data_IF_732978374503
#
_entry.id   IF_732978374503
#
_cell.length_a   1.000
_cell.length_b   1.000
_cell.length_c   1.000
_cell.angle_alpha   90.00
_cell.angle_beta   90.00
_cell.angle_gamma   90.00
#
_symmetry.space_group_name_H-M   'P 1'
#
loop_
_entity.id
_entity.type
_entity.pdbx_description
1 polymer ?
#
# COMPACT_ATOMS: atom_id res chain seq x y z
N UNK A 1 -31.11 19.95 -31.81
CA UNK A 1 -32.30 20.42 -32.35
C UNK A 1 -32.85 18.84 -32.66
N UNK A 2 -33.49 17.76 -31.24
CA UNK A 2 -33.78 16.07 -31.53
C UNK A 2 -34.34 16.28 -32.89
N UNK A 3 -33.57 14.69 -33.43
CA UNK A 3 -34.72 14.25 -34.52
C UNK A 3 -36.09 14.01 -34.00
N UNK A 4 -36.68 14.23 -35.36
CA UNK A 4 -38.46 14.06 -34.67
C UNK A 4 -38.64 12.70 -34.78
N UNK A 5 -39.08 12.10 -33.61
CA UNK A 5 -39.60 10.42 -32.79
C UNK A 5 -38.92 10.05 -31.98
N UNK A 6 -38.65 10.96 -31.53
CA UNK A 6 -38.02 10.96 -29.54
C UNK A 6 -38.56 11.19 -28.84
N UNK A 7 -39.45 10.40 -27.91
CA UNK A 7 -40.47 10.35 -26.57
C UNK A 7 -39.95 11.25 -25.80
N UNK A 8 -40.58 12.14 -24.96
CA UNK A 8 -40.03 13.14 -24.15
C UNK A 8 -39.09 12.66 -22.69
N UNK A 9 -39.39 11.28 -22.63
CA UNK A 9 -38.50 10.84 -21.41
C UNK A 9 -37.97 10.46 -21.87
N UNK A 10 -37.13 9.68 -23.47
CA UNK A 10 -36.05 9.99 -24.05
C UNK A 10 -35.14 11.29 -23.90
N UNK A 11 -35.75 12.30 -24.40
CA UNK A 11 -35.18 13.65 -24.33
C UNK A 11 -34.90 14.03 -22.46
N UNK A 12 -35.61 13.89 -22.10
CA UNK A 12 -35.13 14.05 -20.37
C UNK A 12 -33.92 13.38 -20.19
N UNK A 13 -33.47 11.78 -20.43
CA UNK A 13 -32.89 11.67 -20.25
C UNK A 13 -31.40 11.79 -20.84
N UNK A 14 -31.01 12.21 -22.36
CA UNK A 14 -30.09 12.99 -22.81
C UNK A 14 -29.96 14.10 -22.56
N UNK A 15 -30.60 15.05 -21.84
CA UNK A 15 -30.46 15.88 -21.29
C UNK A 15 -29.74 16.00 -20.07
N UNK A 16 -30.13 14.94 -19.46
CA UNK A 16 -29.71 14.19 -17.99
C UNK A 16 -27.85 13.97 -18.45
N UNK A 17 -27.74 13.06 -19.62
CA UNK A 17 -26.54 12.47 -19.53
C UNK A 17 -25.68 13.87 -20.26
N UNK A 18 -26.23 14.88 -20.80
CA UNK A 18 -25.03 15.94 -21.19
C UNK A 18 -24.94 16.97 -20.19
N UNK A 19 -25.81 17.07 -19.33
CA UNK A 19 -25.17 17.56 -18.55
C UNK A 19 -24.55 17.05 -17.21
N UNK A 20 -24.43 15.65 -17.05
CA UNK A 20 -23.68 14.89 -16.16
C UNK A 20 -22.37 14.70 -16.82
N UNK A 21 -22.19 14.55 -18.26
CA UNK A 21 -20.78 14.30 -18.85
C UNK A 21 -20.09 14.79 -19.39
N UNK A 22 -20.87 16.38 -19.50
CA UNK A 22 -20.26 17.17 -20.90
C UNK A 22 -20.42 16.89 -22.00
N UNK A 23 -21.03 15.93 -22.47
CA UNK A 23 -21.17 15.58 -24.04
C UNK A 23 -22.44 16.15 -25.04
N UNK A 24 -21.97 16.11 -26.36
CA UNK A 24 -22.82 16.65 -27.32
C UNK A 24 -24.06 15.89 -27.61
N UNK A 25 -25.24 16.57 -27.67
CA UNK A 25 -26.68 15.77 -27.46
C UNK A 25 -26.94 14.98 -28.74
N UNK A 26 -25.47 14.55 -29.85
CA UNK A 26 -25.89 13.31 -30.53
C UNK A 26 -25.00 12.03 -30.33
N UNK A 27 -24.43 12.83 -29.22
CA UNK A 27 -23.14 11.49 -28.64
C UNK A 27 -23.86 11.28 -27.59
N UNK A 28 -24.37 11.54 -26.83
CA UNK A 28 -25.29 11.12 -25.83
C UNK A 28 -26.52 10.32 -26.19
N UNK A 29 -27.38 10.89 -27.38
CA UNK A 29 -28.68 9.95 -27.83
C UNK A 29 -28.03 8.91 -28.16
N UNK A 30 -26.86 8.70 -29.05
CA UNK A 30 -26.05 7.35 -29.42
C UNK A 30 -26.19 6.35 -28.26
N UNK A 31 -24.86 6.91 -26.82
CA UNK A 31 -24.88 5.91 -26.10
C UNK A 31 -26.16 6.02 -24.76
N UNK A 32 -27.06 6.53 -24.80
CA UNK A 32 -28.24 6.20 -24.34
C UNK A 32 -28.80 4.86 -25.35
N UNK A 33 -28.82 4.99 -26.24
CA UNK A 33 -29.47 3.50 -27.22
C UNK A 33 -28.95 2.75 -27.06
N UNK A 34 -27.33 2.89 -27.00
CA UNK A 34 -26.57 1.85 -26.82
C UNK A 34 -26.56 1.00 -25.41
N UNK A 35 -27.18 1.82 -24.41
CA UNK A 35 -27.11 1.07 -22.76
C UNK A 35 -28.62 0.68 -22.51
N UNK A 36 -29.53 1.24 -23.52
CA UNK A 36 -31.00 0.71 -23.44
C UNK A 36 -31.58 1.81 -21.97
N UNK A 37 -30.72 3.22 -22.42
CA UNK A 37 -31.41 4.37 -21.53
C UNK A 37 -30.61 4.18 -20.26
N UNK A 38 -30.45 3.66 -19.80
CA UNK A 38 -29.37 3.58 -18.36
C UNK A 38 -28.17 4.79 -18.06
N UNK A 39 -28.44 5.91 -17.51
CA UNK A 39 -27.78 7.15 -17.25
C UNK A 39 -26.50 6.35 -16.57
N UNK A 40 -26.57 5.83 -15.37
CA UNK A 40 -25.24 5.22 -15.06
C UNK A 40 -24.14 4.35 -15.93
N UNK A 41 -24.66 3.04 -16.46
CA UNK A 41 -24.28 3.16 -17.16
C UNK A 41 -23.32 3.68 -18.24
N UNK A 42 -23.90 4.24 -18.76
CA UNK A 42 -23.35 5.52 -19.70
C UNK A 42 -22.52 6.63 -19.51
N UNK A 43 -23.00 7.12 -17.98
CA UNK A 43 -21.59 8.04 -17.87
C UNK A 43 -20.63 7.22 -17.46
N UNK A 44 -20.47 6.09 -16.66
CA UNK A 44 -19.43 5.34 -16.45
C UNK A 44 -18.52 5.03 -17.32
N UNK A 45 -19.02 4.74 -18.44
CA UNK A 45 -18.22 4.62 -20.05
C UNK A 45 -17.75 6.07 -20.92
N UNK A 46 -18.40 6.82 -20.41
CA UNK A 46 -17.88 7.69 -21.04
C UNK A 46 -16.61 8.57 -20.47
N UNK A 47 -16.93 8.66 -18.74
CA UNK A 47 -15.56 8.35 -17.58
C UNK A 47 -14.33 7.63 -18.18
N UNK A 48 -14.66 6.51 -18.52
CA UNK A 48 -13.37 5.27 -18.79
C UNK A 48 -13.18 5.22 -19.94
N UNK A 49 -13.73 6.43 -21.21
CA UNK A 49 -13.10 6.25 -22.39
C UNK A 49 -12.38 7.60 -22.62
N UNK A 50 -11.93 8.39 -21.65
CA UNK A 50 -10.88 9.78 -21.79
C UNK A 50 -9.33 9.16 -21.29
N UNK A 51 -9.68 8.03 -21.13
CA UNK A 51 -8.24 7.02 -20.97
C UNK A 51 -7.91 6.10 -21.62
N UNK A 52 -7.41 6.80 -22.86
CA UNK A 52 -7.04 5.85 -23.99
C UNK A 52 -5.77 6.82 -24.22
N UNK A 53 -5.33 7.54 -24.17
CA UNK A 53 -3.84 7.98 -24.59
C UNK A 53 -2.88 6.80 -23.88
N UNK A 54 -2.71 5.44 -24.35
CA UNK A 54 -1.69 4.81 -24.20
C UNK A 54 -0.23 5.16 -24.07
N UNK A 55 0.60 5.42 -23.08
CA UNK A 55 2.35 5.46 -22.98
C UNK A 55 2.39 4.27 -22.08
N UNK A 56 3.25 3.58 -22.44
CA UNK A 56 3.83 2.53 -21.27
C UNK A 56 4.69 3.38 -20.42
N UNK A 57 4.65 4.14 -19.31
CA UNK A 57 4.41 4.71 -18.62
C UNK A 57 3.45 4.55 -17.23
N UNK A 58 4.92 3.64 -16.18
CA UNK A 58 4.16 3.83 -15.09
C UNK A 58 2.88 4.98 -14.70
N UNK A 59 1.41 4.17 -14.45
CA UNK A 59 0.24 4.59 -13.95
C UNK A 59 0.77 5.15 -12.69
N UNK A 60 0.54 6.59 -12.47
CA UNK A 60 0.08 7.55 -11.51
C UNK A 60 -1.15 7.66 -11.36
N UNK A 61 -2.12 6.37 -11.04
CA UNK A 61 -3.26 6.47 -10.42
C UNK A 61 -2.40 7.18 -8.40
N UNK A 62 -2.66 8.52 -8.36
CA UNK A 62 -2.40 8.56 -7.66
C UNK A 62 -3.44 7.63 -6.32
N UNK A 63 -3.02 6.66 -5.88
CA UNK A 63 -3.44 6.02 -4.81
C UNK A 63 -3.87 7.44 -3.93
N UNK A 64 -4.95 7.88 -3.10
CA UNK A 64 -5.13 8.95 -2.38
C UNK A 64 -4.62 8.53 -1.28
N UNK A 65 -3.13 8.78 -1.27
CA UNK A 65 -2.38 8.68 -0.52
C UNK A 65 -2.35 9.90 0.89
N UNK A 66 -2.65 10.77 0.60
CA UNK A 66 -3.19 11.91 1.40
C UNK A 66 -4.47 10.64 2.67
N UNK A 67 -5.71 10.71 1.87
CA UNK A 67 -6.55 9.81 2.44
C UNK A 67 -6.32 9.02 3.83
N UNK A 68 -5.11 7.72 2.99
CA UNK A 68 -4.26 6.72 4.00
C UNK A 68 -3.28 7.57 4.84
N UNK A 69 -2.73 8.49 4.56
CA UNK A 69 -1.93 9.57 5.49
C UNK A 69 -2.55 10.47 6.29
N UNK A 70 -4.28 10.53 5.82
CA UNK A 70 -4.79 10.63 7.30
C UNK A 70 -4.99 10.66 7.97
N UNK A 71 -5.32 9.09 7.99
CA UNK A 71 -5.34 7.99 8.46
C UNK A 71 -4.23 7.92 9.19
N UNK A 72 -3.06 7.65 8.62
CA UNK A 72 -1.28 7.31 8.98
C UNK A 72 -0.96 8.29 8.43
N UNK A 73 -0.96 9.84 9.55
CA UNK A 73 0.06 10.89 9.65
C UNK A 73 1.71 10.26 9.34
N UNK A 74 1.69 10.07 8.31
CA UNK A 74 3.46 9.33 8.29
C UNK A 74 3.91 9.97 6.95
N UNK A 75 4.97 10.74 7.60
CA UNK A 75 5.95 11.84 6.80
C UNK A 75 7.30 11.24 7.71
N UNK A 76 8.07 10.15 7.72
CA UNK A 76 9.03 9.70 8.16
C UNK A 76 9.59 9.78 9.57
N UNK A 77 8.94 9.28 9.84
CA UNK A 77 9.19 8.79 11.64
C UNK A 77 9.82 7.38 11.48
N UNK A 78 10.87 7.47 12.15
CA UNK A 78 11.94 6.37 11.99
C UNK A 78 12.30 6.11 13.69
N UNK A 79 11.93 5.05 14.41
CA UNK A 79 12.50 5.27 15.16
C UNK A 79 14.05 5.03 15.92
N UNK A 80 14.58 5.53 16.85
CA UNK A 80 15.72 5.54 17.21
C UNK A 80 15.66 4.59 18.76
N UNK A 81 16.28 4.31 19.11
CA UNK A 81 16.50 3.71 20.17
C UNK A 81 17.24 5.17 21.39
N UNK A 82 16.53 5.37 22.81
CA UNK A 82 17.35 6.63 22.94
C UNK A 82 18.97 5.49 23.65
N UNK A 83 19.66 6.97 24.23
CA UNK A 83 20.84 6.26 24.44
C UNK A 83 21.06 5.92 26.15
N UNK A 84 21.14 4.42 26.53
CA UNK A 84 21.41 3.72 27.48
C UNK A 84 22.11 4.30 28.68
N UNK A 85 23.45 4.27 28.11
CA UNK A 85 24.11 4.79 28.61
C UNK A 85 24.46 5.76 29.99
N UNK A 86 23.89 6.63 30.68
CA UNK A 86 23.26 7.30 31.42
C UNK A 86 22.67 6.19 32.66
N UNK A 87 22.35 4.97 32.47
CA UNK A 87 21.67 4.28 33.54
C UNK A 87 22.32 3.25 34.40
N UNK A 88 22.18 3.18 35.45
CA UNK A 88 22.63 1.87 36.22
C UNK A 88 22.90 0.27 35.15
N UNK A 89 23.57 -0.22 34.98
CA UNK A 89 24.23 -1.35 34.57
C UNK A 89 23.16 -2.95 34.51
N UNK A 90 22.45 -2.54 35.80
CA UNK A 90 21.63 -3.77 36.18
C UNK A 90 20.39 -3.37 35.06
N UNK A 91 19.69 -2.18 35.39
CA UNK A 91 18.97 -1.57 34.48
C UNK A 91 19.13 -1.39 33.06
N UNK A 92 20.12 -1.12 32.46
CA UNK A 92 20.66 -1.33 30.91
C UNK A 92 20.63 -2.57 30.46
N UNK A 93 20.98 -3.70 31.31
CA UNK A 93 20.64 -4.85 31.07
C UNK A 93 19.47 -5.56 31.10
N UNK A 94 18.13 -5.38 32.03
CA UNK A 94 17.62 -5.41 31.93
C UNK A 94 16.48 -4.83 30.56
N UNK A 95 16.78 -3.84 30.23
CA UNK A 95 16.51 -3.02 29.04
C UNK A 95 16.42 -3.82 27.94
N UNK A 96 18.10 -4.04 27.39
CA UNK A 96 18.43 -4.52 26.65
C UNK A 96 17.93 -6.54 26.24
N UNK A 97 17.92 -7.09 27.73
CA UNK A 97 16.84 -8.03 27.55
C UNK A 97 15.80 -8.15 27.22
N UNK A 98 14.80 -6.96 27.44
CA UNK A 98 13.15 -6.96 27.00
C UNK A 98 13.09 -6.73 25.31
N UNK A 99 13.83 -5.24 25.20
CA UNK A 99 13.54 -4.48 24.05
C UNK A 99 14.73 -5.57 23.07
N UNK A 100 15.47 -6.22 22.87
CA UNK A 100 16.15 -6.55 22.15
C UNK A 100 16.02 -8.04 21.97
N UNK A 101 15.67 -8.50 20.46
CA UNK A 101 16.09 -9.73 20.25
C UNK A 101 16.90 -10.97 19.87
N UNK A 102 17.93 -10.79 21.15
CA UNK A 102 19.14 -11.14 21.65
C UNK A 102 19.57 -12.54 20.47
N UNK A 103 18.69 -13.37 20.26
CA UNK A 103 18.78 -14.55 19.53
C UNK A 103 19.22 -14.25 18.15
N UNK A 104 17.87 -13.23 17.90
CA UNK A 104 17.87 -13.17 16.15
C UNK A 104 19.44 -12.45 15.69
N UNK A 105 19.64 -11.34 16.78
CA UNK A 105 20.85 -10.74 16.32
C UNK A 105 22.28 -11.52 17.00
N UNK A 106 22.30 -12.46 17.71
CA UNK A 106 23.28 -13.33 17.27
C UNK A 106 23.96 -13.90 16.10
N UNK A 107 22.64 -14.63 15.60
CA UNK A 107 22.25 -15.50 14.91
C UNK A 107 22.68 -14.49 13.53
N UNK A 108 22.17 -13.02 13.26
CA UNK A 108 22.62 -12.42 11.92
C UNK A 108 23.86 -11.66 12.10
N UNK A 109 24.18 -11.49 13.27
CA UNK A 109 25.67 -11.14 13.50
C UNK A 109 26.79 -12.15 13.62
N UNK A 110 26.29 -13.58 14.12
CA UNK A 110 27.13 -14.26 13.98
C UNK A 110 27.73 -15.30 12.82
N UNK A 111 26.98 -14.81 11.40
CA UNK A 111 27.28 -15.33 10.43
C UNK A 111 28.00 -14.43 9.85
N UNK A 112 29.41 -13.57 10.98
CA UNK A 112 30.01 -12.61 10.41
C UNK A 112 31.30 -13.67 10.78
N UNK A 113 31.60 -14.28 11.79
CA UNK A 113 32.31 -14.75 12.61
C UNK A 113 33.24 -16.48 12.00
N UNK A 114 32.20 -17.16 11.60
CA UNK A 114 32.36 -18.68 11.28
C UNK A 114 31.96 -19.22 9.94
N UNK A 115 30.90 -18.57 9.39
CA UNK A 115 30.17 -18.81 8.02
C UNK A 115 31.03 -18.25 6.66
N UNK A 116 30.91 -18.97 5.40
CA UNK A 116 31.37 -18.94 4.39
C UNK A 116 30.09 -17.76 3.64
N UNK A 117 29.25 -17.53 4.52
CA UNK A 117 27.66 -16.81 3.89
C UNK A 117 27.89 -15.71 5.07
N UNK A 118 27.68 -14.32 3.98
CA UNK A 118 27.60 -12.99 4.21
C UNK A 118 27.26 -13.07 5.75
N UNK A 119 27.93 -12.07 6.23
CA UNK A 119 27.63 -11.14 7.60
C UNK A 119 26.09 -10.51 6.92
N UNK A 120 25.05 -10.62 7.91
CA UNK A 120 23.85 -10.15 7.44
C UNK A 120 23.27 -8.97 8.38
N UNK A 121 24.02 -8.78 9.25
CA UNK A 121 23.36 -7.69 9.84
C UNK A 121 25.01 -7.21 10.97
N UNK A 122 24.62 -5.36 10.93
CA UNK A 122 25.32 -4.81 11.22
C UNK A 122 27.49 -4.74 11.07
N UNK A 123 27.50 -5.64 9.90
CA UNK A 123 28.81 -5.53 9.16
C UNK A 123 29.12 -4.55 8.81
N UNK A 124 28.65 -3.53 8.66
CA UNK A 124 29.04 -1.67 8.48
C UNK A 124 29.19 -1.35 10.24
N UNK A 125 29.33 -2.03 10.73
CA UNK A 125 28.95 -0.71 12.00
C UNK A 125 30.35 -0.36 13.03
N UNK A 126 31.23 -0.83 12.09
CA UNK A 126 32.49 -0.03 12.33
C UNK A 126 32.80 1.07 11.38
N UNK A 127 31.51 1.38 10.55
CA UNK A 127 31.87 2.90 10.03
C UNK A 127 29.96 3.14 9.99
N UNK A 128 29.49 3.01 11.20
CA UNK A 128 27.87 3.42 11.26
C UNK A 128 27.25 2.72 12.45
N UNK A 129 26.09 3.51 12.43
CA UNK A 129 25.67 3.11 13.93
C UNK A 129 25.02 1.39 13.56
N UNK A 130 24.97 1.31 15.05
CA UNK A 130 24.56 -0.07 14.70
C UNK A 130 22.99 -0.25 14.91
N UNK A 131 22.38 -1.42 14.26
CA UNK A 131 20.96 -1.88 14.30
C UNK A 131 21.03 -2.40 15.41
N UNK A 132 19.49 -2.73 16.04
CA UNK A 132 19.07 -3.58 16.96
C UNK A 132 17.53 -4.32 16.68
N UNK A 133 17.19 -5.47 16.77
CA UNK A 133 16.69 -6.07 15.98
C UNK A 133 15.74 -6.01 17.08
N UNK A 134 14.55 -5.00 17.41
CA UNK A 134 13.79 -5.15 18.53
C UNK A 134 12.86 -6.40 18.71
N UNK A 135 12.23 -6.65 19.89
CA UNK A 135 11.50 -8.15 20.39
C UNK A 135 10.06 -7.48 19.84
N UNK A 136 9.61 -8.67 19.32
CA UNK A 136 8.40 -8.99 18.65
C UNK A 136 7.24 -10.13 19.52
N UNK A 137 5.86 -10.14 19.71
CA UNK A 137 5.16 -10.76 20.34
C UNK A 137 5.04 -11.86 19.39
N UNK A 138 5.02 -12.97 20.08
CA UNK A 138 4.72 -14.50 19.73
C UNK A 138 3.14 -14.57 18.71
N UNK A 139 2.51 -13.74 18.65
CA UNK A 139 0.75 -13.48 18.40
C UNK A 139 0.74 -13.85 16.97
N UNK A 140 1.26 -13.59 16.04
CA UNK A 140 1.53 -13.98 14.72
C UNK A 140 1.82 -13.08 13.61
N UNK A 141 1.25 -11.33 15.05
CA UNK A 141 1.04 -10.19 13.70
C UNK A 141 2.93 -9.77 13.93
N UNK A 142 3.57 -10.38 13.95
CA UNK A 142 5.32 -10.03 14.04
C UNK A 142 5.71 -9.00 13.48
N UNK A 143 4.88 -9.22 11.76
CA UNK A 143 6.28 -8.52 10.04
C UNK A 143 5.43 -7.06 10.61
N UNK A 144 3.88 -6.75 11.06
CA UNK A 144 3.25 -5.39 11.45
C UNK A 144 3.80 -4.92 12.43
N UNK A 145 3.67 -5.53 13.49
CA UNK A 145 4.67 -5.56 14.87
C UNK A 145 6.09 -5.17 14.15
N UNK A 146 6.55 -5.49 13.93
CA UNK A 146 8.19 -5.08 13.49
C UNK A 146 8.01 -3.84 11.84
N UNK A 147 7.45 -3.54 11.34
CA UNK A 147 6.76 -2.33 10.95
C UNK A 147 6.41 -1.10 11.90
N UNK A 148 5.35 -1.64 12.67
CA UNK A 148 5.39 -0.40 13.78
C UNK A 148 6.08 0.31 14.49
N UNK A 149 7.02 -0.92 15.14
CA UNK A 149 8.26 -0.34 15.94
C UNK A 149 9.09 0.46 14.91
N UNK A 150 9.43 -0.17 13.96
CA UNK A 150 10.26 0.50 13.31
C UNK A 150 9.80 2.30 12.58
N UNK A 151 8.36 2.16 12.95
CA UNK A 151 8.71 3.39 12.33
C UNK A 151 7.51 4.30 13.89
N UNK A 152 7.04 4.20 14.59
CA UNK A 152 6.70 4.53 15.96
C UNK A 152 7.30 4.65 17.47
N UNK A 153 8.11 3.49 17.57
CA UNK A 153 8.07 2.26 18.47
C UNK A 153 7.21 1.97 18.98
N UNK A 154 6.15 1.29 18.27
CA UNK A 154 5.27 0.69 18.80
C UNK A 154 4.75 -0.74 18.56
N UNK A 155 4.27 -1.79 19.47
CA UNK A 155 3.61 -2.88 18.80
C UNK A 155 2.37 -2.05 18.15
N UNK A 156 2.08 -3.11 16.70
CA UNK A 156 0.43 -2.94 16.39
C UNK A 156 -0.19 -3.83 16.92
N UNK A 157 -0.80 -3.26 17.94
CA UNK A 157 -2.08 -4.50 19.03
C UNK A 157 -3.05 -3.78 18.72
N UNK A 158 -3.43 -2.83 18.26
CA UNK A 158 -4.96 -2.60 17.99
C UNK A 158 -5.27 -3.05 16.31
N UNK A 159 -4.09 -3.51 15.80
CA UNK A 159 -4.50 -4.29 14.53
C UNK A 159 -4.41 -3.65 13.27
N UNK A 160 -4.19 -2.31 13.68
CA UNK A 160 -4.52 -0.92 12.20
C UNK A 160 -4.13 -1.51 11.07
N UNK A 161 -2.49 -1.59 11.49
CA UNK A 161 -2.00 -1.61 10.58
C UNK A 161 -2.31 -3.03 9.45
N UNK A 162 -2.43 -4.37 10.21
CA UNK A 162 -3.46 -5.45 9.81
C UNK A 162 -4.43 -5.32 8.92
N UNK A 163 -5.83 -4.70 9.72
CA UNK A 163 -6.91 -4.35 9.03
C UNK A 163 -6.57 -3.73 7.53
N UNK A 164 -5.62 -2.29 7.67
CA UNK A 164 -5.44 -1.70 6.17
C UNK A 164 -5.05 -2.42 5.28
N UNK A 165 -3.95 -3.69 5.53
CA UNK A 165 -3.21 -4.50 4.64
C UNK A 165 -4.23 -5.51 3.95
N UNK A 166 -5.24 -5.59 5.29
CA UNK A 166 -6.55 -6.91 4.41
C UNK A 166 -7.22 -6.09 3.13
N UNK A 167 -7.22 -4.41 3.88
CA UNK A 167 -8.73 -4.15 3.17
C UNK A 167 -8.06 -3.45 1.62
N UNK A 168 -6.59 -3.41 1.71
CA UNK A 168 -5.38 -3.41 0.20
C UNK A 168 -5.64 -4.49 -0.36
N UNK A 169 -5.30 -5.36 0.49
CA UNK A 169 -5.24 -7.04 -0.68
C UNK A 169 -6.61 -7.17 -0.73
N UNK A 170 -7.46 -6.92 -0.40
CA UNK A 170 -9.12 -7.35 -0.84
C UNK A 170 -9.71 -6.34 -1.07
N UNK A 171 -9.63 -4.87 -1.09
CA UNK A 171 -10.27 -4.41 -1.40
C UNK A 171 -9.91 -3.21 -2.42
N UNK A 172 -8.60 -3.15 -2.45
CA UNK A 172 -7.67 -2.04 -2.48
C UNK A 172 -7.71 -2.01 -4.13
N UNK A 173 -7.83 -0.35 -4.76
CA UNK A 173 -7.61 -0.30 -6.31
C UNK A 173 -6.69 -1.31 -6.68
N UNK A 174 -5.12 -1.53 -6.29
CA UNK A 174 -3.86 -1.82 -6.76
C UNK A 174 -3.98 -3.46 -6.58
N UNK A 175 -5.51 -4.24 -5.97
CA UNK A 175 -4.98 -5.36 -5.53
C UNK A 175 -4.49 -6.44 -6.90
N UNK A 176 -5.43 -6.16 -8.03
CA UNK A 176 -4.96 -7.00 -9.23
C UNK A 176 -3.59 -7.24 -9.35
N UNK A 177 -2.80 -5.67 -9.64
CA UNK A 177 -1.51 -5.27 -9.88
C UNK A 177 -0.46 -5.96 -8.87
N UNK A 178 -1.04 -6.42 -7.31
CA UNK A 178 -0.25 -6.77 -6.31
C UNK A 178 0.28 -8.42 -6.73
N UNK A 179 -1.52 -8.51 -7.22
CA UNK A 179 -1.27 -9.93 -7.71
C UNK A 179 -0.90 -10.71 -8.35
N UNK A 180 -0.65 -9.78 -10.15
CA UNK A 180 0.27 -9.62 -11.11
C UNK A 180 1.70 -10.04 -10.42
N UNK A 181 1.80 -8.83 -10.02
CA UNK A 181 3.87 -8.75 -9.44
C UNK A 181 3.88 -10.16 -8.41
N UNK A 182 2.92 -10.55 -7.75
CA UNK A 182 3.29 -11.92 -6.96
C UNK A 182 3.30 -13.00 -8.14
N UNK A 183 2.12 -13.31 -8.82
CA UNK A 183 2.80 -14.39 -9.87
C UNK A 183 3.97 -14.33 -10.53
N UNK A 184 4.10 -13.27 -10.99
CA UNK A 184 5.79 -13.01 -11.87
C UNK A 184 6.75 -13.17 -11.39
N UNK A 185 6.56 -12.90 -9.77
CA UNK A 185 7.94 -13.49 -8.61
C UNK A 185 7.92 -14.53 -8.57
N UNK A 186 6.71 -15.25 -8.67
CA UNK A 186 6.56 -16.48 -8.71
C UNK A 186 6.99 -17.40 -9.88
N UNK A 187 6.48 -17.35 -10.97
CA UNK A 187 7.01 -17.43 -12.50
C UNK A 187 8.55 -17.41 -12.81
N UNK A 188 9.55 -16.22 -12.09
CA UNK A 188 10.54 -16.10 -12.06
C UNK A 188 11.55 -17.05 -11.63
N UNK A 189 11.12 -17.47 -10.38
CA UNK A 189 11.83 -18.22 -9.65
C UNK A 189 11.74 -20.27 -10.07
N UNK A 190 10.54 -20.22 -10.96
CA UNK A 190 10.76 -21.63 -11.74
C UNK A 190 11.29 -21.65 -12.81
N UNK A 191 11.86 -20.94 -13.18
CA UNK A 191 12.64 -20.69 -14.85
C UNK A 191 14.12 -21.10 -14.29
N UNK A 192 14.37 -22.46 -14.81
CA UNK A 192 15.87 -23.05 -14.86
C UNK A 192 16.56 -22.16 -14.98
#
# INVERSE_FOLDING_TARGET
>A
MYPDGLTESEKLKVKELCTVVNVSDEDALKLSKENDNDIQISSRRVSKQEDKTLVPGTSKEDVDLERLSSRLRVRVLAFYLPDFGGFPNEFRTFLEKDLIETQTQKRLEASSKNSKFSAHLNWWHRFGQKLYPLSTTGDGNCLLHAASLGMWGVHDRQLSLRETLYELLTNGARREAIRRQQQLAVASKIRP
#
